data_IF_091030774455
#
_entry.id   IF_091030774455
#
_cell.length_a   1.000
_cell.length_b   1.000
_cell.length_c   1.000
_cell.angle_alpha   90.00
_cell.angle_beta   90.00
_cell.angle_gamma   90.00
#
_symmetry.space_group_name_H-M   'P 1'
#
loop_
_entity.id
_entity.type
_entity.pdbx_description
1 polymer ?
#
# COMPACT_ATOMS: atom_id res chain seq x y z
N UNK A 1 21.31 -16.32 7.42
CA UNK A 1 20.46 -15.96 8.21
C UNK A 1 19.26 -14.71 7.84
N UNK A 2 18.68 -14.96 8.43
CA UNK A 2 16.60 -14.91 8.27
C UNK A 2 16.86 -12.92 8.19
N UNK A 3 16.27 -12.31 7.32
CA UNK A 3 16.33 -10.57 6.83
C UNK A 3 14.85 -10.59 6.45
N UNK A 4 14.78 -9.34 6.53
CA UNK A 4 13.44 -8.51 5.93
C UNK A 4 13.51 -8.24 4.90
N UNK A 5 12.08 -7.68 4.35
CA UNK A 5 11.92 -7.38 2.91
C UNK A 5 10.56 -5.85 3.36
N UNK A 6 10.87 -4.88 2.49
CA UNK A 6 10.11 -3.58 2.37
C UNK A 6 10.10 -3.10 1.47
N UNK A 7 8.96 -3.05 0.49
CA UNK A 7 8.23 -2.67 -0.34
C UNK A 7 7.50 -1.23 -0.67
N UNK A 8 6.98 -0.80 0.65
CA UNK A 8 6.39 0.42 0.99
C UNK A 8 7.11 0.93 1.72
N UNK A 9 7.73 2.18 0.98
CA UNK A 9 8.16 3.38 2.00
C UNK A 9 8.54 4.52 1.05
N UNK A 10 7.87 5.80 1.85
CA UNK A 10 8.08 6.91 1.48
C UNK A 10 9.71 7.59 1.90
N UNK A 11 9.90 8.65 0.98
CA UNK A 11 11.38 10.00 1.36
C UNK A 11 10.57 11.01 0.81
N UNK A 12 11.49 12.05 1.58
CA UNK A 12 11.03 13.45 0.88
C UNK A 12 10.85 14.35 -0.43
N UNK A 13 10.64 12.87 -1.65
CA UNK A 13 10.15 13.24 -2.56
C UNK A 13 8.54 13.13 -2.41
N UNK A 14 7.91 12.58 -1.51
CA UNK A 14 6.87 12.72 -1.08
C UNK A 14 6.25 13.21 0.25
N UNK A 15 5.63 12.78 1.22
CA UNK A 15 5.40 13.24 2.20
C UNK A 15 6.55 12.15 3.53
N UNK A 16 7.23 11.46 2.96
CA UNK A 16 8.52 10.98 3.89
C UNK A 16 9.46 11.87 4.43
N UNK A 17 10.32 11.67 5.85
CA UNK A 17 10.77 13.05 6.53
C UNK A 17 11.73 12.94 6.05
N UNK A 18 12.76 12.15 5.49
CA UNK A 18 14.23 12.00 5.12
C UNK A 18 14.85 11.84 4.16
N UNK A 19 15.69 12.02 2.95
CA UNK A 19 16.17 11.87 1.94
C UNK A 19 16.48 10.18 2.23
N UNK A 20 16.36 9.73 1.02
CA UNK A 20 16.25 8.40 0.34
C UNK A 20 17.47 7.50 0.94
N UNK A 21 18.94 8.31 1.39
CA UNK A 21 19.87 7.30 1.74
C UNK A 21 19.64 7.02 2.98
N UNK A 22 18.98 7.77 4.08
CA UNK A 22 18.59 7.67 5.29
C UNK A 22 18.07 6.66 5.75
N UNK A 23 17.24 6.14 5.01
CA UNK A 23 15.79 4.89 4.82
C UNK A 23 16.74 3.53 4.29
N UNK A 24 17.87 4.20 3.13
CA UNK A 24 18.82 2.79 3.14
C UNK A 24 19.98 2.20 4.24
N UNK A 25 20.22 3.28 4.80
CA UNK A 25 21.23 2.87 6.03
C UNK A 25 20.47 2.14 7.14
N UNK A 26 19.19 2.78 7.38
CA UNK A 26 18.58 1.97 8.29
C UNK A 26 18.23 0.98 7.90
N UNK A 27 17.67 0.74 6.93
CA UNK A 27 17.31 -0.58 6.50
C UNK A 27 18.60 -1.86 6.35
N UNK A 28 19.59 -1.55 6.16
CA UNK A 28 20.90 -1.94 6.35
C UNK A 28 21.19 -2.23 8.08
N UNK A 29 20.81 -1.69 8.88
CA UNK A 29 21.11 -1.15 9.99
C UNK A 29 19.73 -2.16 10.88
N UNK A 30 18.62 -2.61 10.51
CA UNK A 30 17.13 -3.19 10.84
C UNK A 30 17.69 -4.82 9.83
N UNK A 31 18.73 -5.14 8.88
CA UNK A 31 18.96 -6.29 8.42
C UNK A 31 17.70 -6.59 7.26
N UNK A 32 17.26 -5.28 6.88
CA UNK A 32 16.54 -5.59 5.57
C UNK A 32 17.28 -5.93 4.56
N UNK A 33 17.13 -6.73 3.32
CA UNK A 33 17.99 -7.68 2.23
C UNK A 33 17.20 -6.96 0.98
N UNK A 34 15.97 -6.74 1.08
CA UNK A 34 15.25 -6.03 -0.16
C UNK A 34 14.67 -4.91 -0.03
N UNK A 35 14.56 -3.87 -0.41
CA UNK A 35 14.31 -2.38 -0.04
C UNK A 35 13.94 -1.82 -1.30
N UNK A 36 12.30 -1.61 -1.37
CA UNK A 36 11.72 -0.79 -2.48
C UNK A 36 11.24 0.54 -2.13
N UNK A 37 11.77 1.74 -2.75
CA UNK A 37 11.17 2.87 -2.59
C UNK A 37 9.58 3.00 -3.40
N UNK A 38 8.75 3.62 -2.51
CA UNK A 38 6.97 3.80 -3.81
C UNK A 38 6.82 4.80 -2.98
N UNK A 39 7.45 6.49 -3.23
CA UNK A 39 6.80 7.45 -3.24
C UNK A 39 5.63 7.03 -4.04
N UNK A 40 4.50 8.17 -3.11
CA UNK A 40 3.41 8.87 -3.53
C UNK A 40 3.85 9.15 -5.51
N UNK A 41 3.34 8.73 -6.31
CA UNK A 41 3.66 9.25 -7.91
C UNK A 41 2.75 10.46 -7.82
N UNK A 42 3.53 11.26 -8.51
CA UNK A 42 2.93 12.96 -9.05
C UNK A 42 1.41 12.50 -9.10
N UNK A 43 0.43 13.54 -8.74
CA UNK A 43 -0.84 14.22 -9.24
C UNK A 43 -1.23 14.99 -10.13
N UNK A 44 -2.23 14.89 -11.27
CA UNK A 44 -2.84 15.83 -11.97
C UNK A 44 -3.22 17.12 -11.16
N UNK A 45 -2.80 17.35 -9.98
CA UNK A 45 -3.75 18.27 -9.34
C UNK A 45 -2.63 18.17 -8.01
N UNK A 46 -2.61 19.68 -7.73
CA UNK A 46 -1.72 19.47 -5.99
C UNK A 46 -2.47 19.03 -5.12
N UNK A 47 -1.20 18.60 -4.16
CA UNK A 47 -1.46 17.95 -2.93
C UNK A 47 -0.35 17.69 -2.46
N UNK A 48 -0.42 17.93 -0.58
CA UNK A 48 0.96 18.05 0.00
C UNK A 48 1.57 17.16 0.01
N UNK A 49 1.16 16.28 -0.16
CA UNK A 49 2.00 14.60 0.21
C UNK A 49 1.84 13.85 -0.87
N UNK A 50 1.88 14.12 -2.36
CA UNK A 50 2.20 13.81 -3.64
C UNK A 50 3.48 14.06 -4.02
N UNK A 51 4.69 13.15 -4.93
CA UNK A 51 5.68 13.79 -5.53
C UNK A 51 5.24 14.84 -6.78
N UNK A 52 6.00 16.06 -6.48
CA UNK A 52 5.38 16.75 -7.28
C UNK A 52 5.86 16.69 -9.03
N UNK A 53 5.26 16.66 -10.34
CA UNK A 53 6.05 15.77 -11.08
C UNK A 53 6.98 16.64 -11.61
N UNK A 54 7.81 17.63 -11.09
CA UNK A 54 9.00 18.27 -11.60
C UNK A 54 10.41 17.40 -10.95
N UNK A 55 9.88 16.85 -9.50
CA UNK A 55 11.07 16.20 -8.90
C UNK A 55 11.03 14.66 -9.79
N UNK A 56 10.40 14.08 -10.57
CA UNK A 56 10.13 12.62 -10.85
C UNK A 56 11.36 12.20 -11.50
N UNK A 57 11.96 12.85 -12.60
CA UNK A 57 13.40 12.56 -13.28
C UNK A 57 14.61 12.77 -11.77
N UNK A 58 14.09 13.58 -11.13
CA UNK A 58 15.21 13.75 -9.77
C UNK A 58 14.65 12.11 -8.76
N UNK A 59 13.91 12.05 -8.38
CA UNK A 59 14.07 10.84 -7.93
C UNK A 59 13.99 9.17 -8.09
N UNK A 60 14.13 9.29 -10.02
CA UNK A 60 14.37 8.32 -10.51
C UNK A 60 15.96 7.91 -10.41
N UNK A 61 16.79 9.47 -10.77
CA UNK A 61 18.21 8.70 -10.51
C UNK A 61 18.94 9.14 -9.93
N UNK A 62 18.38 9.55 -8.27
CA UNK A 62 18.83 9.24 -7.10
C UNK A 62 18.25 7.46 -6.98
N UNK A 63 17.61 7.13 -7.10
CA UNK A 63 17.27 5.53 -6.59
C UNK A 63 17.81 4.66 -7.21
N UNK A 64 18.16 4.83 -8.97
CA UNK A 64 18.92 4.18 -9.54
C UNK A 64 20.68 4.18 -9.32
N UNK A 65 20.73 5.65 -8.08
CA UNK A 65 22.24 6.03 -7.84
C UNK A 65 22.52 4.48 -6.38
N UNK A 66 21.23 5.04 -5.42
CA UNK A 66 21.43 4.33 -4.37
C UNK A 66 21.71 2.62 -4.76
N UNK A 67 20.82 2.40 -5.39
CA UNK A 67 21.04 0.83 -6.33
C UNK A 67 22.21 0.53 -6.21
N UNK A 68 23.07 1.18 -7.08
CA UNK A 68 24.40 0.78 -7.47
C UNK A 68 25.49 1.20 -6.00
N UNK A 69 25.42 2.10 -5.28
CA UNK A 69 26.24 2.24 -3.72
C UNK A 69 25.91 1.18 -3.07
N UNK A 70 24.90 0.92 -2.92
CA UNK A 70 24.40 -0.48 -1.87
C UNK A 70 24.13 -1.18 -2.44
N UNK A 71 24.68 -2.06 -3.29
CA UNK A 71 24.25 -3.41 -3.87
C UNK A 71 24.86 -4.37 -3.23
N UNK A 72 26.32 -4.17 -2.59
CA UNK A 72 26.77 -5.13 -1.95
C UNK A 72 26.30 -5.67 -0.42
N UNK A 73 25.34 -4.61 0.12
CA UNK A 73 24.75 -4.84 1.49
C UNK A 73 23.17 -5.08 1.03
N UNK A 74 22.62 -4.55 0.10
CA UNK A 74 20.90 -4.80 -0.23
C UNK A 74 20.74 -4.47 -1.52
N UNK A 75 19.62 -5.18 -2.07
CA UNK A 75 18.39 -5.28 -3.03
C UNK A 75 17.86 -4.00 -3.59
N UNK A 76 17.84 -2.85 -4.17
CA UNK A 76 17.35 -1.52 -4.12
C UNK A 76 16.10 -2.02 -5.41
N UNK A 77 14.96 -1.30 -5.21
CA UNK A 77 14.21 -1.59 -6.09
C UNK A 77 13.07 -0.39 -6.41
N UNK A 78 13.07 0.26 -7.48
CA UNK A 78 12.48 1.61 -7.44
C UNK A 78 10.84 1.97 -8.20
N UNK A 79 9.82 1.77 -6.98
CA UNK A 79 8.49 1.56 -7.61
C UNK A 79 7.86 3.01 -7.57
N UNK A 80 6.76 3.01 -7.24
CA UNK A 80 5.74 4.43 -6.75
C UNK A 80 4.44 3.30 -6.38
N UNK A 81 4.03 4.16 -5.07
CA UNK A 81 2.38 4.10 -4.69
C UNK A 81 1.59 5.08 -5.66
N UNK A 82 0.94 4.39 -6.52
CA UNK A 82 0.13 5.34 -7.74
C UNK A 82 -1.34 4.78 -7.46
N UNK A 83 -1.89 6.12 -7.40
CA UNK A 83 -3.66 6.12 -6.55
C UNK A 83 -4.11 5.83 -8.30
N UNK A 84 -5.74 4.95 -7.90
CA UNK A 84 -6.07 4.96 -8.82
C UNK A 84 -7.47 5.99 -8.80
N UNK A 85 -7.50 7.18 -9.92
CA UNK A 85 -8.76 7.58 -9.92
C UNK A 85 -9.25 7.43 -11.89
N UNK A 86 -10.06 6.92 -11.88
CA UNK A 86 -10.83 6.43 -13.07
C UNK A 86 -11.16 7.95 -14.35
N UNK A 87 -10.14 7.51 -15.34
CA UNK A 87 -9.59 8.91 -16.56
C UNK A 87 -8.99 9.48 -16.15
N UNK A 88 -8.03 9.56 -15.31
CA UNK A 88 -6.95 10.23 -14.70
C UNK A 88 -5.67 9.46 -14.45
N UNK A 89 -5.48 9.20 -13.27
CA UNK A 89 -4.79 8.24 -13.42
C UNK A 89 -4.37 6.75 -12.68
N UNK A 90 -3.72 6.04 -12.80
CA UNK A 90 -3.59 4.57 -12.48
C UNK A 90 -2.17 4.32 -12.61
N UNK A 91 -1.84 2.93 -12.05
CA UNK A 91 -0.78 2.25 -12.17
C UNK A 91 -0.12 2.42 -13.88
N UNK A 92 -0.90 2.01 -14.65
CA UNK A 92 -0.42 2.17 -16.41
C UNK A 92 -0.75 3.47 -17.15
N UNK A 93 -0.49 4.32 -16.36
CA UNK A 93 -0.65 5.58 -17.11
C UNK A 93 0.29 5.90 -17.50
N UNK A 94 0.61 6.73 -19.02
CA UNK A 94 1.46 6.75 -19.95
C UNK A 94 3.08 6.64 -18.98
N UNK A 95 3.39 8.03 -18.41
CA UNK A 95 4.44 8.33 -17.68
C UNK A 95 4.71 7.69 -16.53
N UNK A 96 3.64 6.62 -15.69
CA UNK A 96 4.62 5.57 -14.70
C UNK A 96 4.83 4.71 -15.81
N UNK A 97 4.40 4.01 -16.96
CA UNK A 97 5.31 2.59 -17.91
C UNK A 97 6.33 3.64 -18.14
N UNK A 98 6.57 4.75 -18.57
CA UNK A 98 7.78 5.43 -19.21
C UNK A 98 8.84 5.68 -17.82
N UNK A 99 8.46 5.20 -16.78
CA UNK A 99 9.51 5.52 -15.39
C UNK A 99 9.92 4.22 -15.49
N UNK A 100 9.66 2.82 -16.17
CA UNK A 100 10.42 1.90 -16.26
C UNK A 100 11.01 1.31 -14.92
N UNK A 101 9.44 1.61 -13.56
CA UNK A 101 9.95 0.93 -12.48
C UNK A 101 9.88 -0.58 -12.21
N UNK A 102 10.44 -0.96 -11.29
CA UNK A 102 11.07 -2.29 -10.82
C UNK A 102 9.39 -2.81 -10.46
N UNK A 103 8.41 -2.26 -10.03
CA UNK A 103 7.29 -2.18 -9.54
C UNK A 103 5.77 -1.30 -9.33
N UNK A 104 4.71 -1.68 -9.00
CA UNK A 104 3.80 -0.30 -8.38
C UNK A 104 3.18 -1.17 -7.64
N UNK A 105 3.18 0.39 -6.15
CA UNK A 105 1.91 -0.37 -5.80
C UNK A 105 0.76 0.46 -6.18
N UNK A 106 -0.68 0.07 -6.02
CA UNK A 106 -1.99 0.87 -6.42
C UNK A 106 -2.68 0.53 -5.34
N UNK A 107 -3.18 1.94 -4.95
CA UNK A 107 -4.06 2.58 -4.12
C UNK A 107 -5.45 3.43 -4.91
N UNK A 108 -6.24 2.86 -3.85
CA UNK A 108 -7.47 4.32 -3.43
C UNK A 108 -7.36 5.45 -2.19
N UNK A 109 -7.29 6.43 -2.73
CA UNK A 109 -7.29 7.54 -1.46
C UNK A 109 -8.28 8.43 -1.80
N UNK A 110 -8.97 8.27 -3.08
CA UNK A 110 -9.70 8.91 -3.46
C UNK A 110 -10.94 8.48 -3.84
N UNK A 111 -12.13 8.93 -3.59
CA UNK A 111 -13.92 7.65 -3.59
C UNK A 111 -14.52 8.67 -4.86
N UNK A 112 -14.73 10.27 -4.51
CA UNK A 112 -15.69 10.75 -5.58
C UNK A 112 -14.91 11.93 -4.97
N UNK A 113 -15.82 13.10 -5.94
CA UNK A 113 -15.75 14.47 -5.70
C UNK A 113 -16.80 15.16 -4.59
N UNK A 114 -16.68 16.47 -3.95
CA UNK A 114 -17.51 17.29 -3.91
C UNK A 114 -17.87 18.34 -5.61
N UNK A 115 -19.14 18.73 -4.65
CA UNK A 115 -19.81 19.57 -5.67
C UNK A 115 -18.90 20.72 -6.19
N UNK A 116 -17.82 21.21 -5.82
CA UNK A 116 -16.69 22.13 -6.35
C UNK A 116 -15.91 21.27 -6.99
N UNK A 117 -15.86 20.10 -7.10
CA UNK A 117 -14.67 19.47 -8.28
C UNK A 117 -13.61 19.01 -7.22
N UNK A 118 -13.41 19.76 -6.10
CA UNK A 118 -12.21 18.60 -5.06
C UNK A 118 -12.48 17.18 -4.89
N UNK A 119 -11.60 16.53 -5.05
CA UNK A 119 -11.76 14.80 -4.55
C UNK A 119 -11.77 14.84 -2.86
N UNK A 120 -12.43 13.68 -2.84
CA UNK A 120 -12.70 13.56 -1.79
C UNK A 120 -11.69 12.38 -0.86
N UNK A 121 -10.40 12.73 -0.46
CA UNK A 121 -9.67 12.13 0.52
C UNK A 121 -10.55 11.20 1.74
N UNK A 122 -10.30 9.55 1.60
CA UNK A 122 -10.70 9.12 2.45
C UNK A 122 -9.62 8.70 3.87
N UNK A 123 -8.72 9.23 3.48
CA UNK A 123 -7.33 9.27 4.77
C UNK A 123 -7.12 10.30 5.46
N UNK A 124 -7.76 11.91 4.93
CA UNK A 124 -7.43 12.58 5.37
C UNK A 124 -7.96 12.97 6.74
N UNK A 125 -8.45 13.78 7.77
CA UNK A 125 -8.80 13.92 8.79
C UNK A 125 -10.19 13.01 9.01
N UNK A 126 -10.78 13.02 10.35
CA UNK A 126 -12.38 12.70 10.61
C UNK A 126 -13.02 13.58 10.34
N UNK A 127 -12.61 14.62 10.11
CA UNK A 127 -13.82 15.78 9.76
C UNK A 127 -14.12 15.89 8.30
N UNK A 128 -13.09 15.83 7.33
CA UNK A 128 -13.02 15.84 6.21
C UNK A 128 -13.59 14.29 5.33
N UNK A 129 -13.32 13.34 6.19
CA UNK A 129 -14.37 11.71 5.66
C UNK A 129 -15.74 12.15 6.31
N UNK A 130 -16.39 12.74 7.60
CA UNK A 130 -17.61 13.06 7.61
C UNK A 130 -18.14 14.06 6.72
N UNK A 131 -17.56 15.09 6.18
CA UNK A 131 -17.75 16.10 5.48
C UNK A 131 -18.40 15.57 4.06
N UNK A 132 -17.34 14.38 3.45
CA UNK A 132 -17.80 13.77 2.47
C UNK A 132 -18.97 12.85 2.12
N UNK A 133 -18.94 12.23 3.66
CA UNK A 133 -20.17 11.29 3.51
C UNK A 133 -21.58 12.05 3.75
N UNK A 134 -21.63 13.18 4.36
CA UNK A 134 -22.48 14.10 4.31
C UNK A 134 -23.04 14.64 3.15
N UNK A 135 -22.10 15.42 2.31
CA UNK A 135 -22.38 16.40 1.01
C UNK A 135 -21.91 15.50 -0.02
N UNK A 136 -21.26 14.20 0.17
CA UNK A 136 -21.59 13.26 -1.54
C UNK A 136 -22.34 12.13 -1.00
N UNK A 137 -21.98 11.23 -0.23
CA UNK A 137 -23.53 10.65 0.19
C UNK A 137 -24.60 10.67 1.05
N UNK A 138 -24.61 11.84 1.23
CA UNK A 138 -26.01 12.06 1.86
C UNK A 138 -26.00 11.44 2.95
N UNK A 139 -25.10 10.99 3.85
CA UNK A 139 -24.61 10.52 5.19
C UNK A 139 -25.11 9.10 5.14
N UNK A 140 -25.14 8.14 3.98
CA UNK A 140 -24.89 6.71 3.23
C UNK A 140 -23.99 6.35 3.63
N UNK A 141 -23.19 5.59 4.67
CA UNK A 141 -21.76 5.26 4.83
C UNK A 141 -21.37 3.77 3.56
N UNK A 142 -22.65 2.67 3.32
CA UNK A 142 -22.70 1.69 2.55
C UNK A 142 -22.34 2.41 1.38
N UNK A 143 -23.32 3.13 1.11
CA UNK A 143 -22.49 3.94 -0.94
C UNK A 143 -21.10 4.00 -1.00
N UNK A 144 -20.49 5.12 0.23
CA UNK A 144 -19.29 5.37 -0.27
C UNK A 144 -18.21 4.10 0.35
N UNK A 145 -18.57 3.39 0.80
CA UNK A 145 -17.81 2.01 0.95
C UNK A 145 -17.67 0.93 -0.06
N UNK A 146 -18.98 0.54 -0.45
CA UNK A 146 -19.23 0.26 -2.01
C UNK A 146 -18.54 0.82 -2.80
N UNK A 147 -18.22 1.87 -3.25
CA UNK A 147 -17.81 2.53 -4.41
C UNK A 147 -16.62 2.51 -4.12
N UNK A 148 -15.50 3.14 -2.85
CA UNK A 148 -14.19 2.45 -2.78
C UNK A 148 -13.87 0.84 -3.18
N UNK A 149 -15.00 0.15 -2.65
CA UNK A 149 -14.65 -1.20 -3.46
C UNK A 149 -14.99 -1.29 -4.74
N UNK A 150 -15.36 -0.27 -5.21
CA UNK A 150 -15.58 -0.80 -6.42
C UNK A 150 -14.60 -0.14 -7.59
N UNK A 151 -14.01 0.77 -7.09
CA UNK A 151 -12.60 2.03 -7.27
C UNK A 151 -11.78 0.75 -7.55
N UNK A 152 -11.66 0.11 -6.40
CA UNK A 152 -10.26 -0.99 -5.98
C UNK A 152 -10.82 -2.48 -6.95
N UNK A 153 -11.71 -2.31 -7.59
CA UNK A 153 -11.63 -3.23 -8.42
C UNK A 153 -11.88 -2.98 -10.32
N UNK A 154 -11.97 -2.17 -10.24
CA UNK A 154 -11.84 -1.40 -11.57
C UNK A 154 -10.32 -1.06 -11.80
N UNK A 155 -9.91 -0.38 -10.39
CA UNK A 155 -8.36 -0.94 -11.08
C UNK A 155 -7.61 -1.88 -11.52
N UNK A 156 -7.83 -3.02 -10.43
CA UNK A 156 -7.90 -4.39 -10.91
C UNK A 156 -7.64 -4.97 -11.83
N UNK A 157 -8.97 -4.65 -12.67
CA UNK A 157 -9.34 -4.74 -14.12
C UNK A 157 -8.46 -4.04 -15.21
N UNK A 158 -8.77 -2.63 -15.11
CA UNK A 158 -8.13 -1.94 -15.98
C UNK A 158 -6.92 -1.64 -16.27
N UNK A 159 -5.86 -1.39 -15.14
CA UNK A 159 -4.88 -1.29 -14.73
C UNK A 159 -4.16 -1.81 -13.55
N UNK A 160 -3.83 -3.31 -13.52
CA UNK A 160 -3.68 -4.32 -12.64
C UNK A 160 -2.14 -3.43 -12.00
N UNK A 161 -2.19 -3.38 -10.80
CA UNK A 161 -0.54 -2.98 -9.83
C UNK A 161 0.00 -4.41 -9.73
N UNK A 162 1.28 -3.95 -9.33
CA UNK A 162 1.69 -5.75 -8.87
C UNK A 162 1.59 -5.74 -7.77
N UNK A 163 1.44 -4.55 -7.03
CA UNK A 163 0.76 -4.70 -5.32
C UNK A 163 -0.23 -3.97 -5.28
N UNK A 164 -1.30 -4.54 -4.59
CA UNK A 164 -2.63 -3.77 -3.99
C UNK A 164 -2.01 -3.22 -2.71
N UNK A 165 -1.87 -2.02 -2.53
CA UNK A 165 -2.18 -1.35 -1.33
C UNK A 165 -2.88 -1.37 0.02
N UNK A 166 -2.75 -1.54 0.93
CA UNK A 166 -3.66 -1.23 2.07
C UNK A 166 -5.23 -1.18 1.89
N UNK A 167 -5.54 -2.89 0.96
CA UNK A 167 -6.90 -3.10 0.86
C UNK A 167 -8.31 -2.53 1.47
N UNK A 168 -7.87 -2.45 2.65
CA UNK A 168 -9.31 -2.20 3.60
C UNK A 168 -9.19 -0.99 4.28
N UNK A 169 -8.37 0.08 4.01
CA UNK A 169 -7.95 1.23 4.40
C UNK A 169 -8.73 2.15 4.59
N UNK A 170 -10.18 2.78 4.21
CA UNK A 170 -11.30 3.30 4.51
C UNK A 170 -11.82 2.81 5.42
N UNK A 171 -11.38 1.63 6.26
CA UNK A 171 -12.20 1.41 7.73
C UNK A 171 -11.53 2.16 8.80
N UNK A 172 -10.21 3.26 8.46
CA UNK A 172 -9.30 3.46 9.40
C UNK A 172 -10.35 5.02 10.07
N UNK A 173 -11.37 4.96 9.78
CA UNK A 173 -12.15 6.09 10.44
C UNK A 173 -13.01 5.22 11.30
N UNK A 174 -13.53 3.98 10.92
CA UNK A 174 -14.53 3.19 11.44
C UNK A 174 -13.98 2.76 12.53
N UNK A 175 -12.95 2.37 13.06
CA UNK A 175 -11.95 2.12 14.48
C UNK A 175 -12.95 2.76 15.60
N UNK A 176 -12.61 4.09 15.38
CA UNK A 176 -13.32 4.87 16.38
C UNK A 176 -14.46 5.41 16.43
N UNK A 177 -15.02 5.81 15.08
CA UNK A 177 -16.08 6.56 14.73
C UNK A 177 -17.53 5.45 14.96
N UNK A 178 -17.21 4.08 14.04
CA UNK A 178 -18.41 3.02 14.07
C UNK A 178 -19.63 3.18 12.70
N UNK A 179 -18.80 4.27 11.89
CA UNK A 179 -19.74 4.16 10.49
C UNK A 179 -20.75 3.11 9.64
N UNK A 180 -19.83 1.66 9.98
CA UNK A 180 -20.54 1.16 9.44
C UNK A 180 -19.90 -0.32 9.96
N UNK A 181 -20.80 -1.75 10.17
CA UNK A 181 -20.41 -2.93 10.81
C UNK A 181 -19.63 -3.72 9.71
N UNK A 182 -18.16 -3.84 10.23
CA UNK A 182 -17.76 -4.77 9.33
C UNK A 182 -17.68 -6.57 9.15
N UNK A 183 -19.19 -6.86 10.07
CA UNK A 183 -20.32 -7.91 9.92
C UNK A 183 -20.74 -7.88 9.13
N UNK A 184 -21.27 -6.27 8.77
CA UNK A 184 -22.76 -6.98 8.06
C UNK A 184 -22.04 -7.37 6.28
N UNK A 185 -23.65 -8.43 6.05
CA UNK A 185 -22.97 -9.20 4.71
C UNK A 185 -23.40 -8.57 3.36
N UNK A 186 -23.52 -7.06 3.30
CA UNK A 186 -23.09 -6.09 2.06
C UNK A 186 -21.61 -6.01 1.98
N UNK A 187 -20.92 -6.11 3.14
CA UNK A 187 -19.47 -5.65 3.88
C UNK A 187 -18.63 -6.74 3.04
N UNK A 188 -18.87 -7.79 3.83
CA UNK A 188 -18.41 -8.75 3.62
C UNK A 188 -18.31 -9.61 1.90
N UNK A 189 -19.25 -9.31 1.29
CA UNK A 189 -19.96 -9.70 -0.17
C UNK A 189 -18.82 -8.42 -0.76
N UNK A 190 -18.44 -7.22 -0.29
CA UNK A 190 -17.63 -6.54 -1.16
C UNK A 190 -16.36 -6.57 -1.24
N UNK A 191 -15.91 -6.76 -0.05
CA UNK A 191 -14.43 -7.31 0.55
C UNK A 191 -14.19 -8.79 -0.15
N UNK A 192 -15.12 -9.62 -0.36
CA UNK A 192 -15.12 -10.88 -1.48
C UNK A 192 -14.81 -11.04 -2.57
N UNK A 193 -15.79 -10.04 -2.99
CA UNK A 193 -15.48 -9.68 -4.54
C UNK A 193 -14.52 -8.84 -5.00
N UNK A 194 -13.82 -8.58 -4.12
CA UNK A 194 -12.32 -7.49 -4.53
C UNK A 194 -11.00 -8.58 -4.27
N UNK A 195 -11.52 -9.53 -3.24
CA UNK A 195 -10.29 -10.40 -3.31
C UNK A 195 -10.10 -11.47 -4.68
N UNK A 196 -11.49 -11.31 -4.90
CA UNK A 196 -11.60 -12.42 -6.13
C UNK A 196 -10.76 -12.02 -7.52
N UNK A 197 -11.07 -10.60 -7.32
CA UNK A 197 -10.71 -9.43 -8.81
C UNK A 197 -9.21 -9.42 -8.53
N UNK A 198 -8.62 -9.45 -7.38
CA UNK A 198 -7.13 -9.46 -7.14
C UNK A 198 -6.76 -10.87 -7.13
N UNK A 199 -6.95 -11.67 -7.08
CA UNK A 199 -6.55 -13.17 -7.37
C UNK A 199 -6.87 -13.18 -8.92
N UNK A 200 -7.62 -12.38 -9.67
CA UNK A 200 -7.86 -12.89 -11.26
C UNK A 200 -6.49 -11.88 -11.38
N UNK A 201 -6.16 -10.73 -11.24
CA UNK A 201 -5.38 -10.10 -11.69
C UNK A 201 -4.10 -10.70 -11.80
N UNK A 202 -3.70 -11.41 -10.48
CA UNK A 202 -2.38 -11.96 -10.39
C UNK A 202 -1.40 -10.51 -9.42
N UNK A 203 -2.43 -9.92 -8.84
CA UNK A 203 -1.68 -9.09 -8.21
C UNK A 203 -1.25 -9.51 -6.69
N UNK A 204 -0.13 -8.99 -5.94
CA UNK A 204 0.38 -9.22 -4.72
C UNK A 204 -0.43 -8.65 -3.99
N UNK A 205 -1.44 -8.90 -2.77
CA UNK A 205 -2.00 -8.12 -1.49
C UNK A 205 -0.75 -7.74 -0.26
N UNK A 206 -0.73 -6.28 -0.32
CA UNK A 206 -0.01 -5.98 0.96
C UNK A 206 -0.75 -6.32 2.22
N UNK A 207 0.79 -6.28 3.04
CA UNK A 207 -0.21 -6.32 4.71
C UNK A 207 0.60 -5.44 5.10
N UNK A 208 -0.09 -4.41 5.42
CA UNK A 208 0.42 -2.89 5.71
C UNK A 208 0.42 -3.04 7.47
N UNK A 209 1.62 -2.19 7.71
CA UNK A 209 1.38 -2.39 9.47
C UNK A 209 1.31 -1.03 10.30
N UNK A 210 1.26 0.16 9.20
CA UNK A 210 1.47 1.50 9.25
C UNK A 210 -0.07 1.99 10.11
N UNK A 211 -1.03 1.56 10.24
CA UNK A 211 -2.12 1.24 10.20
C UNK A 211 -2.03 1.71 12.29
N UNK A 212 -1.36 0.36 12.74
CA UNK A 212 -0.87 0.14 13.74
C UNK A 212 -0.04 1.04 14.70
N UNK A 213 1.14 0.52 14.35
CA UNK A 213 2.11 1.72 14.92
C UNK A 213 1.63 2.94 14.80
N UNK A 214 1.27 3.62 14.28
CA UNK A 214 0.70 4.94 14.11
C UNK A 214 -0.57 5.61 14.88
N UNK A 215 -1.28 3.85 15.46
CA UNK A 215 -2.28 4.16 16.49
C UNK A 215 -3.64 4.69 15.60
N UNK A 216 -3.22 4.82 13.87
CA UNK A 216 -4.57 4.48 13.48
C UNK A 216 -5.49 3.43 13.65
N UNK A 217 -5.33 2.27 13.70
CA UNK A 217 -6.14 0.91 13.42
C UNK A 217 -5.62 0.48 14.73
N UNK A 218 -6.15 -0.70 15.32
CA UNK A 218 -6.05 -1.92 16.12
C UNK A 218 -5.56 -3.15 15.80
N UNK A 219 -5.93 -3.04 14.17
CA UNK A 219 -5.12 -4.25 13.07
C UNK A 219 -4.55 -3.86 12.10
N UNK A 220 -3.82 -4.36 11.32
CA UNK A 220 -3.17 -4.52 9.92
C UNK A 220 -3.77 -3.76 9.11
N UNK A 221 -3.88 -3.14 7.95
CA UNK A 221 -4.49 -3.65 6.59
C UNK A 221 -3.50 -4.34 5.30
N UNK A 222 -4.92 -5.10 5.17
CA UNK A 222 -6.37 -5.76 5.29
C UNK A 222 -6.38 -6.11 7.05
N UNK A 223 -7.86 -6.27 7.06
CA UNK A 223 -7.79 -6.76 9.01
C UNK A 223 -7.53 -8.20 8.85
N UNK A 224 -7.23 -9.08 9.99
CA UNK A 224 -7.20 -10.22 9.80
C UNK A 224 -8.17 -11.18 9.31
N UNK A 225 -9.12 -11.06 9.38
CA UNK A 225 -10.72 -11.25 9.14
C UNK A 225 -10.83 -11.45 7.24
N UNK A 226 -10.17 -9.90 7.04
CA UNK A 226 -9.98 -10.13 5.59
C UNK A 226 -8.83 -11.02 4.66
N UNK A 227 -7.57 -10.62 5.78
CA UNK A 227 -6.64 -12.02 5.16
C UNK A 227 -6.94 -13.30 4.92
N UNK A 228 -7.36 -13.70 6.62
CA UNK A 228 -7.98 -15.07 6.34
C UNK A 228 -8.84 -15.66 5.05
N UNK A 229 -9.89 -14.74 4.23
CA UNK A 229 -9.83 -14.48 3.24
C UNK A 229 -9.16 -14.94 2.27
N UNK A 230 -8.31 -14.22 2.26
CA UNK A 230 -7.62 -13.99 1.43
C UNK A 230 -6.01 -15.24 1.14
N UNK A 231 -5.87 -15.92 2.58
CA UNK A 231 -5.42 -17.24 2.43
C UNK A 231 -6.05 -18.27 1.68
N UNK A 232 -7.67 -18.10 2.22
CA UNK A 232 -8.55 -19.06 1.56
C UNK A 232 -8.82 -19.54 -0.11
N UNK A 233 -8.47 -17.73 -0.63
CA UNK A 233 -8.08 -17.85 -2.08
C UNK A 233 -6.84 -18.02 -2.51
N UNK A 234 -5.84 -18.18 -1.91
CA UNK A 234 -4.70 -18.49 -2.31
C UNK A 234 -4.08 -17.26 -2.71
N UNK A 235 -4.62 -15.99 -2.07
CA UNK A 235 -3.72 -14.64 -2.68
C UNK A 235 -2.69 -14.53 -2.58
N UNK A 236 -1.38 -14.32 -2.98
CA UNK A 236 0.13 -14.21 -2.87
C UNK A 236 -0.28 -12.82 -1.71
N UNK A 237 0.98 -12.39 -1.04
CA UNK A 237 0.87 -11.45 0.20
C UNK A 237 2.44 -11.01 0.24
N UNK A 238 2.49 -9.98 0.30
CA UNK A 238 4.06 -9.33 0.98
C UNK A 238 3.91 -8.46 2.20
N UNK A 239 4.50 -7.99 3.27
CA UNK A 239 4.41 -7.95 4.24
C UNK A 239 5.27 -6.25 4.15
N UNK A 240 4.57 -5.24 4.40
CA UNK A 240 5.84 -4.05 3.96
C UNK A 240 5.15 -3.04 5.82
N UNK A 241 5.90 -1.49 5.73
CA UNK A 241 5.78 -0.91 6.72
C UNK A 241 5.01 0.34 6.34
N UNK A 242 5.18 0.35 5.19
CA UNK A 242 4.46 1.96 4.71
C UNK A 242 5.46 3.39 5.61
N UNK A 243 6.39 2.93 5.31
CA UNK A 243 7.82 3.88 6.10
C UNK A 243 7.58 5.60 6.00
N UNK A 244 7.16 6.51 6.67
CA UNK A 244 7.70 7.29 6.56
C UNK A 244 8.82 8.43 7.31
N UNK A 245 9.21 7.47 8.22
CA UNK A 245 10.40 7.20 8.56
C UNK A 245 11.43 6.58 8.54
N UNK A 246 12.95 7.05 8.75
CA UNK A 246 14.13 5.57 8.81
C UNK A 246 13.52 4.55 9.41
N UNK A 247 13.47 4.76 11.19
CA UNK A 247 12.98 4.19 12.07
C UNK A 247 11.85 3.14 11.95
N UNK A 248 10.66 3.57 10.93
CA UNK A 248 9.55 2.51 10.77
C UNK A 248 9.74 1.46 9.53
N UNK A 249 11.33 1.31 8.63
CA UNK A 249 11.28 0.55 7.82
C UNK A 249 11.24 -0.89 8.12
N UNK A 250 10.71 -1.32 9.40
CA UNK A 250 10.42 -3.06 9.07
C UNK A 250 9.57 -3.10 10.87
N UNK A 251 8.76 -1.77 11.26
CA UNK A 251 8.08 -1.83 12.14
C UNK A 251 6.40 -2.73 12.18
N UNK A 252 6.72 -3.01 13.62
CA UNK A 252 6.14 -4.35 13.96
C UNK A 252 6.14 -5.72 12.87
N UNK A 253 7.08 -5.95 12.01
CA UNK A 253 7.03 -7.12 10.81
C UNK A 253 6.81 -8.48 11.86
N UNK A 254 7.85 -8.48 12.80
CA UNK A 254 7.73 -9.75 13.48
C UNK A 254 6.61 -9.76 14.57
N UNK A 255 6.36 -8.93 15.12
CA UNK A 255 4.53 -8.90 16.14
C UNK A 255 4.00 -9.54 14.88
N UNK A 256 3.91 -8.75 13.62
CA UNK A 256 2.84 -9.46 12.87
C UNK A 256 2.71 -11.08 12.44
N UNK A 257 4.08 -11.75 12.37
CA UNK A 257 4.35 -13.22 11.67
C UNK A 257 3.35 -13.80 13.10
N UNK A 258 3.20 -14.20 13.76
CA UNK A 258 2.36 -14.98 14.70
C UNK A 258 0.82 -14.69 13.65
N UNK A 259 0.07 -14.06 13.77
CA UNK A 259 -0.90 -13.53 13.08
C UNK A 259 -1.17 -13.98 11.89
N UNK A 260 -0.49 -13.73 10.88
CA UNK A 260 -0.06 -14.51 9.19
C UNK A 260 -0.63 -15.69 9.39
N UNK A 261 0.43 -16.44 10.22
CA UNK A 261 0.76 -18.12 10.48
C UNK A 261 -0.87 -18.20 10.72
N UNK A 262 -1.57 -17.79 11.44
CA UNK A 262 -2.83 -18.20 12.37
C UNK A 262 -3.80 -18.35 11.52
N UNK A 263 -4.10 -17.33 9.99
CA UNK A 263 -4.68 -16.75 9.59
C UNK A 263 -4.26 -17.68 8.17
N UNK A 264 -3.33 -18.30 8.13
CA UNK A 264 -2.97 -19.41 7.15
C UNK A 264 -2.39 -19.43 6.51
N UNK A 265 -1.72 -18.16 6.38
CA UNK A 265 -0.28 -17.71 5.08
C UNK A 265 0.57 -18.32 5.79
N UNK A 266 1.79 -18.94 4.90
CA UNK A 266 3.04 -19.90 5.22
C UNK A 266 4.10 -19.29 4.16
N UNK A 267 3.58 -18.73 3.06
CA UNK A 267 5.13 -17.89 2.54
C UNK A 267 4.46 -16.21 2.62
N UNK A 268 5.59 -15.45 2.15
CA UNK A 268 5.57 -14.22 1.98
C UNK A 268 6.28 -14.04 -0.04
N UNK A 269 5.29 -12.88 -0.66
CA UNK A 269 6.12 -12.41 -1.95
C UNK A 269 6.95 -11.65 -1.95
N UNK A 270 8.32 -11.98 -2.31
CA UNK A 270 9.26 -10.82 -2.40
C UNK A 270 9.89 -10.61 -3.77
N UNK A 271 10.33 -9.37 -4.14
CA UNK A 271 10.95 -9.39 -5.30
C UNK A 271 12.74 -9.86 -4.74
N UNK A 272 12.99 -10.61 -5.11
CA UNK A 272 14.36 -11.11 -4.84
C UNK A 272 15.43 -11.56 -6.24
N UNK A 273 16.47 -10.75 -6.67
CA UNK A 273 17.37 -11.30 -7.96
C UNK A 273 16.45 -10.44 -9.08
N UNK A 274 15.37 -9.65 -8.85
CA UNK A 274 14.53 -9.14 -9.94
C UNK A 274 13.29 -10.03 -10.07
N UNK A 275 13.24 -10.96 -9.51
CA UNK A 275 12.05 -11.98 -9.84
C UNK A 275 11.47 -12.06 -8.35
N UNK A 276 9.61 -11.74 -8.63
CA UNK A 276 8.64 -11.99 -7.59
C UNK A 276 8.82 -13.29 -7.42
N UNK A 277 9.05 -14.01 -6.33
CA UNK A 277 9.03 -15.33 -5.27
C UNK A 277 8.55 -16.03 -4.24
N UNK A 278 7.66 -16.95 -3.98
CA UNK A 278 7.48 -16.89 -2.40
C UNK A 278 8.66 -17.81 -1.58
N UNK A 279 8.96 -17.12 -0.91
CA UNK A 279 10.10 -17.85 0.22
C UNK A 279 8.95 -17.78 1.74
N UNK A 280 9.96 -19.05 2.13
CA UNK A 280 8.63 -19.16 4.14
C UNK A 280 9.63 -17.94 5.00
N UNK A 281 8.47 -18.45 6.08
CA UNK A 281 9.07 -16.70 7.03
C UNK A 281 8.95 -17.43 8.40
N UNK A 282 9.73 -16.61 9.27
CA UNK A 282 9.09 -16.80 10.43
C UNK A 282 9.92 -15.39 11.08
N UNK A 283 9.77 -15.40 12.65
CA UNK A 283 9.46 -14.24 13.29
C UNK A 283 10.99 -13.42 13.69
N UNK A 284 12.02 -13.96 12.80
CA UNK A 284 13.28 -13.25 12.37
C UNK A 284 13.61 -12.41 10.91
N UNK A 285 12.47 -13.26 10.26
CA UNK A 285 12.56 -12.73 9.02
C UNK A 285 12.04 -13.78 8.13
N UNK A 286 12.87 -13.44 6.88
CA UNK A 286 12.17 -15.04 5.25
C UNK A 286 14.16 -15.19 5.34
N UNK A 287 13.48 -16.58 5.04
CA UNK A 287 14.41 -17.14 4.95
C UNK A 287 14.59 -17.85 3.30
N UNK A 288 15.84 -18.02 2.50
CA UNK A 288 15.62 -17.99 0.93
C UNK A 288 17.21 -19.57 1.12
#
# INVERSE_FOLDING_TARGET
>A
MPFWTNYHSHCNYCDGSHEPEEYIKEAVNQRIKCYGFSSHAPLPFETPWAMPPEKLGRYLKETAFLKIKYQDLLQIYTGMEVDFIPGLISPHSDFIRQAALDYTIGSVHFVEQFGNGQFWEIDATAETFKKGLKEIFNNQPETAIKQYYKLTRQMLKESPPTIVGHLDKIKMHNTKLKFFDEKASWYEKEVTKTLKALRKAGSILEVNTRGVYTGRTFEVYPSPKVLKRAAELEIPITLSSDAHQPTEVAALFAKTVPMLKKVGFKKLHILWDGQWQACTYHEKGIEI
#
